data_IF_279269802242
#
_entry.id   IF_279269802242
#
_cell.length_a   1.000
_cell.length_b   1.000
_cell.length_c   1.000
_cell.angle_alpha   90.00
_cell.angle_beta   90.00
_cell.angle_gamma   90.00
#
_symmetry.space_group_name_H-M   'P 1'
#
loop_
_entity.id
_entity.type
_entity.pdbx_description
1 polymer ?
#
# COMPACT_ATOMS: atom_id res chain seq x y z
N UNK A 1 22.00 22.67 -18.12
CA UNK A 1 20.73 21.94 -18.63
C UNK A 1 20.97 20.69 -18.22
N UNK A 2 20.62 19.76 -17.85
CA UNK A 2 20.62 18.29 -17.24
C UNK A 2 20.05 17.77 -18.59
N UNK A 3 21.27 16.99 -19.26
CA UNK A 3 20.98 15.82 -20.37
C UNK A 3 19.70 15.54 -19.73
N UNK A 4 18.62 15.34 -21.48
CA UNK A 4 17.60 14.76 -21.02
C UNK A 4 17.19 13.13 -21.03
N UNK A 5 18.45 12.60 -20.66
CA UNK A 5 18.59 11.31 -20.34
C UNK A 5 19.05 11.24 -18.82
N UNK A 6 19.33 12.37 -18.14
CA UNK A 6 19.42 12.09 -16.75
C UNK A 6 19.07 11.78 -15.89
N UNK A 7 17.60 11.70 -16.44
CA UNK A 7 16.58 11.61 -15.25
C UNK A 7 15.56 10.20 -15.63
N UNK A 8 16.52 9.22 -16.47
CA UNK A 8 15.96 8.23 -17.37
C UNK A 8 16.86 6.75 -16.27
N UNK A 9 15.56 6.09 -15.49
CA UNK A 9 15.89 5.08 -14.65
C UNK A 9 16.25 3.98 -15.73
N UNK A 10 17.11 3.70 -15.16
CA UNK A 10 17.62 2.58 -16.36
C UNK A 10 17.72 1.40 -14.82
N UNK A 11 16.55 0.17 -15.72
CA UNK A 11 15.92 -0.94 -15.28
C UNK A 11 17.66 -2.01 -15.17
N UNK A 12 17.73 -2.54 -14.15
CA UNK A 12 18.85 -4.34 -14.41
C UNK A 12 18.40 -4.82 -15.51
N UNK A 13 19.35 -5.29 -16.28
CA UNK A 13 19.04 -6.23 -17.34
C UNK A 13 18.73 -7.49 -16.96
N UNK A 14 18.76 -8.05 -15.87
CA UNK A 14 18.07 -9.19 -15.41
C UNK A 14 16.62 -9.10 -15.12
N UNK A 15 15.86 -7.54 -14.82
CA UNK A 15 14.54 -7.28 -14.81
C UNK A 15 14.22 -6.83 -15.75
N UNK A 16 14.47 -5.98 -16.35
CA UNK A 16 14.33 -5.83 -17.94
C UNK A 16 13.65 -7.11 -19.12
N UNK A 17 14.50 -8.73 -18.45
CA UNK A 17 14.01 -9.94 -19.09
C UNK A 17 12.70 -9.94 -19.25
N UNK A 18 12.15 -9.69 -17.79
CA UNK A 18 10.69 -9.81 -17.55
C UNK A 18 9.70 -9.20 -17.90
N UNK A 19 9.98 -8.29 -18.61
CA UNK A 19 8.69 -7.14 -19.04
C UNK A 19 8.17 -8.16 -20.48
N UNK A 20 6.97 -8.60 -20.76
CA UNK A 20 6.57 -9.12 -21.50
C UNK A 20 5.01 -8.29 -22.25
N UNK A 21 4.91 -7.19 -21.78
CA UNK A 21 3.96 -5.94 -21.43
C UNK A 21 4.64 -4.89 -21.94
N UNK A 22 4.32 -3.63 -22.10
CA UNK A 22 4.29 -2.45 -22.88
C UNK A 22 4.20 -1.63 -21.61
N UNK A 23 3.45 -1.89 -20.56
CA UNK A 23 3.35 -1.73 -19.38
C UNK A 23 3.85 -1.88 -18.10
N UNK A 24 4.95 -3.11 -17.97
CA UNK A 24 5.44 -3.78 -17.53
C UNK A 24 7.09 -2.48 -16.98
N UNK A 25 7.01 -1.68 -17.98
CA UNK A 25 8.57 -0.76 -17.56
C UNK A 25 7.89 0.23 -16.71
N UNK A 26 6.82 0.67 -16.96
CA UNK A 26 6.12 2.17 -16.40
C UNK A 26 5.52 1.72 -14.71
N UNK A 27 5.60 0.31 -14.37
CA UNK A 27 4.87 -0.23 -13.30
C UNK A 27 6.22 -0.87 -12.18
N UNK A 28 7.43 -1.01 -13.22
CA UNK A 28 8.47 -1.30 -12.16
C UNK A 28 9.00 0.18 -12.25
N UNK A 29 8.72 0.79 -13.19
CA UNK A 29 9.70 2.43 -12.34
C UNK A 29 8.55 3.15 -11.30
N UNK A 30 7.39 2.37 -11.39
CA UNK A 30 6.26 3.31 -10.24
C UNK A 30 6.62 2.39 -9.31
N UNK A 31 7.11 1.40 -9.22
CA UNK A 31 7.59 0.56 -8.24
C UNK A 31 8.98 0.69 -7.57
N UNK A 32 10.29 1.02 -8.09
CA UNK A 32 11.35 1.28 -7.75
C UNK A 32 11.67 3.00 -7.04
N UNK A 33 12.08 2.89 -6.34
CA UNK A 33 12.96 4.19 -5.64
C UNK A 33 12.20 4.46 -4.23
N UNK A 34 10.83 3.39 -3.84
CA UNK A 34 10.36 3.05 -2.67
C UNK A 34 11.39 2.66 -1.74
N UNK A 35 11.60 3.05 -0.67
CA UNK A 35 12.31 2.42 0.82
C UNK A 35 11.25 2.51 1.68
N UNK A 36 10.99 1.40 2.24
CA UNK A 36 9.90 1.32 3.37
C UNK A 36 11.04 2.01 4.77
N UNK A 37 10.16 3.19 4.75
CA UNK A 37 10.49 4.14 6.26
C UNK A 37 10.53 3.06 7.34
N UNK A 38 11.00 2.90 8.57
CA UNK A 38 11.29 2.24 9.64
C UNK A 38 9.79 2.50 10.20
N UNK A 39 9.05 1.39 10.72
CA UNK A 39 7.23 1.92 11.19
C UNK A 39 7.66 3.23 12.14
N UNK A 40 8.50 3.12 13.15
CA UNK A 40 9.08 3.85 14.25
C UNK A 40 9.47 5.36 14.20
N UNK A 41 9.82 5.67 12.74
CA UNK A 41 9.23 7.32 12.51
C UNK A 41 8.24 7.39 12.45
N UNK A 42 7.11 6.68 12.76
CA UNK A 42 5.48 7.48 12.79
C UNK A 42 5.62 7.94 14.29
N UNK A 43 6.44 7.70 15.03
CA UNK A 43 6.41 8.24 16.45
C UNK A 43 6.43 9.18 16.66
N UNK A 44 7.11 10.04 15.97
CA UNK A 44 7.67 11.38 16.03
C UNK A 44 6.52 12.52 15.59
N UNK A 45 5.67 12.01 14.69
CA UNK A 45 5.00 12.62 13.68
C UNK A 45 3.24 12.49 14.11
N UNK A 46 3.24 11.15 14.86
CA UNK A 46 1.74 10.60 15.41
C UNK A 46 0.93 11.58 16.09
N UNK A 47 1.27 12.48 16.91
CA UNK A 47 0.85 13.71 17.67
C UNK A 47 -0.18 14.57 16.73
N UNK A 48 0.71 14.79 15.66
CA UNK A 48 -0.25 16.00 14.36
C UNK A 48 -0.94 15.47 13.46
N UNK A 49 -0.74 14.00 13.35
CA UNK A 49 -1.42 12.69 12.34
C UNK A 49 -2.96 12.84 12.97
N UNK A 50 -4.09 13.58 12.24
CA UNK A 50 -5.21 13.23 12.44
C UNK A 50 -5.83 12.13 11.59
N UNK A 51 -5.71 11.75 10.78
CA UNK A 51 -6.37 10.50 9.70
C UNK A 51 -4.87 9.95 8.83
N UNK A 52 -5.46 8.40 8.86
CA UNK A 52 -4.64 7.97 8.07
C UNK A 52 -5.24 7.51 6.30
N UNK A 53 -4.64 7.48 5.36
CA UNK A 53 -5.48 7.21 4.38
C UNK A 53 -4.90 5.21 4.19
N UNK A 54 -5.60 4.34 4.60
CA UNK A 54 -5.21 3.02 4.49
C UNK A 54 -5.22 2.57 3.11
N UNK A 55 -4.23 2.74 2.47
CA UNK A 55 -4.41 2.21 0.89
C UNK A 55 -3.80 0.54 0.72
N UNK A 56 -4.82 -0.08 -0.05
CA UNK A 56 -4.69 -1.42 0.07
C UNK A 56 -5.28 -1.65 -1.82
N UNK A 57 -4.43 -2.80 -2.27
CA UNK A 57 -4.60 -3.25 -3.83
C UNK A 57 -5.47 -4.15 -3.57
N UNK A 58 -5.51 -5.30 -2.59
CA UNK A 58 -6.27 -6.40 -2.67
C UNK A 58 -6.03 -6.92 -1.14
N UNK A 59 -7.41 -7.81 -0.50
CA UNK A 59 -7.79 -8.52 0.58
C UNK A 59 -7.91 -9.96 -0.56
N UNK A 60 -7.20 -10.88 0.48
CA UNK A 60 -7.10 -12.08 0.10
C UNK A 60 -8.50 -13.23 0.70
N UNK A 61 -8.60 -13.93 -0.01
CA UNK A 61 -9.79 -15.08 1.00
C UNK A 61 -9.74 -15.36 2.24
N UNK A 62 -8.35 -14.95 2.80
CA UNK A 62 -7.65 -15.30 4.16
C UNK A 62 -8.64 -14.35 4.82
N UNK A 63 -8.54 -13.17 4.18
CA UNK A 63 -8.86 -11.38 4.82
C UNK A 63 -7.37 -11.31 5.15
N UNK A 64 -6.29 -10.91 4.62
CA UNK A 64 -5.08 -10.17 4.92
C UNK A 64 -5.10 -9.79 3.65
N UNK A 65 -4.35 -8.52 3.60
CA UNK A 65 -3.69 -7.71 2.43
C UNK A 65 -2.31 -8.04 2.52
N UNK A 66 -1.46 -8.27 1.16
CA UNK A 66 -0.03 -9.38 1.48
C UNK A 66 0.94 -8.26 0.93
N UNK A 67 0.86 -6.98 1.11
CA UNK A 67 2.00 -6.08 0.82
C UNK A 67 2.24 -5.26 2.12
N UNK A 68 0.60 -5.07 2.93
CA UNK A 68 0.80 -4.35 4.16
C UNK A 68 0.54 -4.80 5.44
N UNK A 69 1.63 -4.84 5.98
CA UNK A 69 1.25 -5.78 7.29
C UNK A 69 0.08 -4.53 8.52
N UNK A 70 -0.68 -4.47 8.29
CA UNK A 70 -2.22 -3.80 9.06
C UNK A 70 -1.63 -4.33 10.62
N UNK A 71 -1.65 -5.35 10.87
CA UNK A 71 -1.40 -6.04 11.87
C UNK A 71 -0.44 -5.75 12.95
N UNK A 72 0.91 -5.43 12.49
CA UNK A 72 2.02 -4.73 12.73
C UNK A 72 1.49 -2.97 13.02
N UNK A 73 1.40 -2.38 11.89
CA UNK A 73 0.89 -1.09 11.68
C UNK A 73 -0.34 -0.51 13.52
N UNK A 74 -0.91 -1.10 13.39
CA UNK A 74 -2.07 -1.41 13.88
C UNK A 74 -1.97 -1.06 15.51
N UNK A 75 -0.87 -2.23 16.02
CA UNK A 75 -0.55 -2.95 16.88
C UNK A 75 0.69 -2.06 17.79
N UNK A 76 1.16 -0.66 16.81
CA UNK A 76 1.73 0.42 16.85
C UNK A 76 1.00 1.69 17.45
N UNK A 77 0.28 1.89 16.54
CA UNK A 77 -1.23 2.79 16.76
C UNK A 77 -1.76 2.75 17.84
N UNK A 78 -2.34 1.45 18.62
CA UNK A 78 -2.83 1.31 19.58
C UNK A 78 -1.79 1.84 20.85
N UNK A 79 -0.05 0.86 20.77
CA UNK A 79 0.98 1.14 21.65
C UNK A 79 0.66 2.95 22.19
N UNK A 80 0.59 4.17 21.23
CA UNK A 80 0.95 5.16 20.98
C UNK A 80 -0.18 6.09 21.24
N UNK A 81 -1.44 4.92 21.63
CA UNK A 81 -2.75 6.00 22.00
C UNK A 81 -3.26 6.70 20.79
N UNK A 82 -3.30 6.48 19.36
CA UNK A 82 -3.69 7.08 18.32
C UNK A 82 -5.31 7.20 18.40
N UNK A 83 -5.79 8.09 18.31
CA UNK A 83 -7.10 8.83 18.70
C UNK A 83 -7.86 8.42 16.90
N UNK A 84 -7.13 9.01 15.86
CA UNK A 84 -7.92 9.64 14.83
C UNK A 84 -8.55 9.08 13.92
N UNK A 85 -8.62 8.76 12.65
CA UNK A 85 -9.46 8.12 11.73
C UNK A 85 -8.43 7.61 10.83
N UNK A 86 -9.01 6.34 10.06
CA UNK A 86 -8.52 5.60 9.32
C UNK A 86 -9.24 5.05 8.27
N UNK A 87 -9.13 5.55 7.33
CA UNK A 87 -10.05 5.54 5.76
C UNK A 87 -9.04 4.65 4.92
N UNK A 88 -10.21 3.61 4.69
CA UNK A 88 -9.97 3.24 3.77
C UNK A 88 -9.47 3.19 2.11
N UNK A 89 -8.53 3.12 1.55
CA UNK A 89 -8.18 3.89 0.12
C UNK A 89 -7.73 2.34 -1.04
N UNK A 90 -8.86 2.13 -1.63
CA UNK A 90 -8.54 0.95 -2.36
C UNK A 90 -8.08 1.23 -3.59
N UNK A 91 -6.50 0.55 -4.50
CA UNK A 91 -6.17 1.14 -5.33
C UNK A 91 -5.87 -0.09 -6.17
N UNK A 92 -6.61 -1.30 -6.04
CA UNK A 92 -6.78 -2.75 -6.62
C UNK A 92 -6.98 -2.83 -8.10
N UNK A 93 -7.93 -1.53 -8.49
CA UNK A 93 -8.55 -1.74 -10.03
C UNK A 93 -7.90 -1.61 -10.80
N UNK A 94 -6.35 -1.14 -10.52
CA UNK A 94 -5.20 -0.65 -11.52
C UNK A 94 -4.64 -1.96 -12.10
N UNK A 95 -4.81 -3.29 -10.98
CA UNK A 95 -4.08 -4.22 -11.72
C UNK A 95 -5.77 -5.15 -12.26
N UNK A 96 -6.60 -5.10 -12.23
CA UNK A 96 -8.04 -5.84 -12.84
C UNK A 96 -7.84 -5.64 -14.35
N UNK A 97 -7.94 -7.15 -14.67
CA UNK A 97 -7.76 -7.62 -16.12
C UNK A 97 -9.25 -7.27 -17.07
N UNK A 98 -9.13 -6.29 -18.06
CA UNK A 98 -9.87 -5.93 -19.20
C UNK A 98 -10.97 -6.49 -18.75
N UNK A 99 -11.86 -5.72 -18.81
CA UNK A 99 -13.35 -6.75 -18.95
C UNK A 99 -13.82 -7.42 -18.09
N UNK A 100 -13.24 -7.82 -16.70
CA UNK A 100 -13.50 -8.42 -15.54
C UNK A 100 -14.23 -6.89 -14.96
N UNK A 101 -14.82 -7.65 -13.67
CA UNK A 101 -15.82 -6.93 -12.86
C UNK A 101 -14.69 -6.04 -11.76
N UNK A 102 -14.95 -4.44 -11.73
CA UNK A 102 -13.94 -4.26 -10.45
C UNK A 102 -14.48 -4.41 -9.38
N UNK A 103 -14.31 -5.01 -8.08
CA UNK A 103 -15.21 -5.62 -6.88
C UNK A 103 -14.64 -4.23 -5.89
N UNK A 104 -14.59 -3.29 -5.57
CA UNK A 104 -14.36 -2.19 -5.20
C UNK A 104 -15.11 -1.98 -3.54
N UNK A 105 -16.46 -2.02 -3.90
CA UNK A 105 -17.44 -2.15 -2.66
C UNK A 105 -16.98 -3.76 -1.61
N UNK A 106 -16.79 -4.76 -2.34
CA UNK A 106 -16.42 -5.85 -1.57
C UNK A 106 -15.03 -5.93 -0.96
N UNK A 107 -14.20 -5.07 -1.62
CA UNK A 107 -12.79 -4.76 -1.43
C UNK A 107 -12.52 -4.21 -0.09
N UNK A 108 -13.49 -2.96 -0.29
CA UNK A 108 -13.59 -2.10 0.81
C UNK A 108 -13.93 -2.30 1.92
N UNK A 109 -14.87 -3.25 2.06
CA UNK A 109 -15.99 -4.42 3.22
C UNK A 109 -14.64 -4.81 3.80
N UNK A 110 -14.33 -5.60 2.84
CA UNK A 110 -13.08 -7.09 3.67
C UNK A 110 -12.20 -6.02 4.12
N UNK A 111 -11.42 -4.93 3.72
CA UNK A 111 -10.30 -4.46 3.88
C UNK A 111 -10.76 -3.61 5.84
N UNK A 112 -12.13 -2.98 5.51
CA UNK A 112 -12.52 -2.41 7.02
C UNK A 112 -12.98 -3.87 8.32
N UNK A 113 -13.03 -5.24 7.93
CA UNK A 113 -12.99 -5.70 8.57
C UNK A 113 -11.80 -6.89 8.98
N UNK A 114 -10.67 -6.27 8.51
CA UNK A 114 -9.08 -6.05 8.00
C UNK A 114 -8.67 -5.68 9.51
N UNK A 115 -9.53 -4.04 9.33
CA UNK A 115 -8.81 -3.14 10.46
C UNK A 115 -9.53 -3.22 11.48
N UNK A 116 -10.21 -3.69 11.65
CA UNK A 116 -11.39 -3.58 13.20
C UNK A 116 -11.01 -4.67 13.73
N UNK A 117 -10.90 -6.10 13.05
CA UNK A 117 -9.54 -6.86 14.03
C UNK A 117 -8.88 -6.70 14.54
N UNK A 118 -7.80 -5.53 14.05
CA UNK A 118 -6.45 -4.89 14.46
C UNK A 118 -6.63 -3.86 15.92
N UNK A 119 -8.34 -3.22 15.40
CA UNK A 119 -8.16 -1.90 16.44
C UNK A 119 -8.82 -2.83 17.41
N UNK A 120 -9.42 -3.86 17.82
CA UNK A 120 -10.37 -4.29 18.73
C UNK A 120 -9.50 -5.08 19.61
N UNK A 121 -7.95 -5.57 19.29
CA UNK A 121 -7.02 -6.51 19.69
C UNK A 121 -6.21 -5.61 21.21
N UNK A 122 -6.77 -4.49 21.21
CA UNK A 122 -5.89 -3.29 21.90
C UNK A 122 -6.60 -3.13 23.24
N UNK A 123 -7.25 -3.32 23.62
CA UNK A 123 -9.03 -2.75 24.60
C UNK A 123 -9.06 -4.08 25.90
#
# INVERSE_FOLDING_TARGET
PASPDADRYLFPDDLTRLFKHPLDEFYAMMSSGYENTPLDTLDEYLPWIKSFHAKFWEITEEGEEYSIDYGRIFTRLNRLGFDGYVCSEYEGQRFVIPGEPIKDLEQVGLHQDLMSRHIDDGK
#
